data_IF_367967288530
#
_entry.id   IF_367967288530
#
_cell.length_a   1.000
_cell.length_b   1.000
_cell.length_c   1.000
_cell.angle_alpha   90.00
_cell.angle_beta   90.00
_cell.angle_gamma   90.00
#
_symmetry.space_group_name_H-M   'P 1'
#
loop_
_entity.id
_entity.type
_entity.pdbx_description
1 polymer ?
#
# COMPACT_ATOMS: atom_id res chain seq x y z
N UNK A 1 21.52 -16.98 21.07
CA UNK A 1 21.52 -16.99 19.52
C UNK A 1 20.05 -16.59 19.37
N UNK A 2 19.40 -15.65 19.09
CA UNK A 2 18.16 -15.45 18.85
C UNK A 2 18.11 -14.85 17.12
N UNK A 3 17.77 -16.55 16.47
CA UNK A 3 17.76 -15.81 15.09
C UNK A 3 16.44 -15.65 14.92
N UNK A 4 15.83 -14.55 15.04
CA UNK A 4 14.55 -13.84 14.51
C UNK A 4 14.01 -13.69 12.91
N UNK A 5 14.27 -15.30 12.56
CA UNK A 5 13.66 -15.92 11.12
C UNK A 5 12.52 -15.05 10.90
N UNK A 6 12.14 -13.79 10.98
CA UNK A 6 11.00 -13.30 10.33
C UNK A 6 10.84 -12.75 9.11
N UNK A 7 11.97 -13.17 8.19
CA UNK A 7 12.31 -12.39 6.95
C UNK A 7 11.04 -13.68 5.88
N UNK A 8 10.03 -13.24 6.11
CA UNK A 8 9.58 -13.55 4.88
C UNK A 8 8.94 -12.49 3.55
N UNK A 9 9.56 -13.19 2.85
CA UNK A 9 10.02 -12.20 1.89
C UNK A 9 8.39 -12.11 1.31
N UNK A 10 8.30 -10.57 1.43
CA UNK A 10 6.62 -10.27 1.11
C UNK A 10 7.02 -10.70 -0.54
N UNK A 11 5.98 -11.63 -1.01
CA UNK A 11 6.18 -11.94 -2.21
C UNK A 11 5.97 -10.43 -3.44
N UNK A 12 6.46 -10.23 -4.04
CA UNK A 12 6.64 -9.26 -5.12
C UNK A 12 4.85 -8.81 -5.71
N UNK A 13 4.45 -7.72 -4.79
CA UNK A 13 3.44 -7.48 -5.46
C UNK A 13 3.35 -7.36 -7.20
N UNK A 14 2.31 -7.65 -7.73
CA UNK A 14 2.40 -7.84 -9.20
C UNK A 14 1.51 -6.72 -9.37
N UNK A 15 0.59 -6.03 -8.42
CA UNK A 15 0.16 -5.00 -8.78
C UNK A 15 0.69 -4.08 -8.69
N UNK A 16 1.56 -3.76 -7.58
CA UNK A 16 2.69 -2.57 -7.73
C UNK A 16 3.05 -2.59 -9.30
N UNK A 17 4.00 -3.36 -9.53
CA UNK A 17 4.67 -3.65 -11.00
C UNK A 17 3.69 -2.94 -12.15
N UNK A 18 2.39 -3.54 -11.64
CA UNK A 18 1.46 -3.08 -13.11
C UNK A 18 1.34 -1.48 -13.39
N UNK A 19 1.13 -1.22 -11.92
CA UNK A 19 0.68 0.39 -11.92
C UNK A 19 2.44 0.84 -12.37
N UNK A 20 2.94 0.49 -12.09
CA UNK A 20 4.29 1.39 -12.48
C UNK A 20 4.57 1.50 -14.10
N UNK A 21 4.22 0.27 -14.47
CA UNK A 21 4.53 0.12 -16.21
C UNK A 21 3.68 1.18 -16.79
N UNK A 22 2.38 0.60 -16.45
CA UNK A 22 0.96 1.95 -16.89
C UNK A 22 1.18 3.11 -16.77
N UNK A 23 1.96 3.77 -15.32
CA UNK A 23 2.12 5.40 -15.58
C UNK A 23 3.17 5.62 -15.89
N UNK A 24 4.18 4.88 -16.28
CA UNK A 24 5.18 5.55 -17.35
C UNK A 24 4.66 4.94 -18.71
N UNK A 25 4.05 4.27 -19.10
CA UNK A 25 3.08 4.39 -20.41
C UNK A 25 2.08 5.55 -20.75
N UNK A 26 1.52 5.93 -19.76
CA UNK A 26 1.16 7.32 -19.77
C UNK A 26 1.93 8.46 -19.15
N UNK A 27 3.38 8.87 -19.45
CA UNK A 27 3.85 9.78 -19.40
C UNK A 27 4.26 10.89 -20.49
N UNK A 28 3.25 10.50 -21.80
CA UNK A 28 2.66 11.47 -22.58
C UNK A 28 1.55 12.30 -22.47
N UNK A 29 0.64 11.81 -21.99
CA UNK A 29 -0.79 12.67 -21.15
C UNK A 29 -0.48 12.65 -19.60
N UNK A 30 -0.89 13.53 -19.33
CA UNK A 30 -1.03 14.11 -17.98
C UNK A 30 -2.33 13.63 -17.13
N UNK A 31 -3.77 13.44 -17.40
CA UNK A 31 -4.85 13.45 -17.17
C UNK A 31 -4.86 11.56 -16.78
N UNK A 32 -4.74 10.63 -17.46
CA UNK A 32 -4.43 9.27 -17.67
C UNK A 32 -3.45 9.10 -16.76
N UNK A 33 -2.48 9.41 -16.78
CA UNK A 33 -1.04 9.76 -15.32
C UNK A 33 -1.90 9.52 -13.71
N UNK A 34 -2.10 11.04 -13.76
CA UNK A 34 -3.01 11.63 -12.62
C UNK A 34 -3.95 10.32 -11.88
N UNK A 35 -4.66 9.56 -12.74
CA UNK A 35 -6.08 8.71 -12.56
C UNK A 35 -4.67 7.88 -11.71
N UNK A 36 -3.82 7.22 -13.05
CA UNK A 36 -3.33 6.13 -12.70
C UNK A 36 -2.30 6.06 -11.23
N UNK A 37 -1.55 7.74 -11.28
CA UNK A 37 -0.79 7.60 -9.17
C UNK A 37 -1.81 7.54 -8.47
N UNK A 38 -3.46 8.03 -8.75
CA UNK A 38 -4.68 7.93 -7.27
C UNK A 38 -5.00 6.97 -7.50
N UNK A 39 -4.96 6.06 -8.53
CA UNK A 39 -5.19 4.69 -8.33
C UNK A 39 -4.31 3.79 -7.49
N UNK A 40 -3.19 3.92 -7.86
CA UNK A 40 -1.72 3.31 -7.23
C UNK A 40 -1.73 3.67 -5.88
N UNK A 41 -1.93 5.00 -4.94
CA UNK A 41 -1.77 5.18 -4.13
C UNK A 41 -2.91 4.59 -2.81
N UNK A 42 -4.44 4.46 -3.40
CA UNK A 42 -5.47 4.46 -2.96
C UNK A 42 -5.27 2.31 -2.35
N UNK A 43 -3.87 1.61 -4.06
CA UNK A 43 -3.64 0.41 -3.58
C UNK A 43 -3.04 0.75 -2.59
N UNK A 44 -1.82 0.88 -2.10
CA UNK A 44 -1.26 0.92 -1.33
C UNK A 44 -1.37 1.20 -0.19
N UNK A 45 -2.22 2.00 0.53
CA UNK A 45 -3.01 2.60 1.42
C UNK A 45 -3.90 1.11 1.82
N UNK A 46 -4.38 0.31 0.57
CA UNK A 46 -5.25 -0.75 1.27
C UNK A 46 -4.71 -1.90 1.46
N UNK A 47 -3.47 -2.32 0.70
CA UNK A 47 -2.78 -3.51 0.11
C UNK A 47 -1.28 -3.68 1.09
N UNK A 48 -0.67 -2.37 1.29
CA UNK A 48 0.80 -2.03 2.35
C UNK A 48 0.70 -1.08 3.10
N UNK A 49 -0.45 -0.84 3.89
CA UNK A 49 -0.49 0.01 4.82
C UNK A 49 -0.17 -1.05 6.04
N UNK A 50 1.23 -0.36 6.92
CA UNK A 50 1.47 -1.11 8.02
C UNK A 50 0.26 -1.34 8.78
N UNK A 51 -0.48 -2.31 9.30
CA UNK A 51 -1.16 -2.07 9.81
C UNK A 51 -1.53 -1.18 11.11
N UNK A 52 -2.18 -0.12 10.99
CA UNK A 52 -1.78 0.76 12.23
C UNK A 52 -2.62 -0.13 13.59
N UNK A 53 -1.33 -0.04 14.66
CA UNK A 53 -1.93 -1.01 15.91
C UNK A 53 -3.55 0.14 16.33
N UNK A 54 -4.07 -0.98 16.40
CA UNK A 54 -5.65 -0.81 16.87
C UNK A 54 -5.53 -0.34 18.01
N UNK A 55 -5.19 0.67 18.59
CA UNK A 55 -5.01 1.54 19.87
C UNK A 55 -5.47 2.43 19.77
N UNK A 56 -6.53 2.78 20.21
CA UNK A 56 -7.19 4.12 20.31
C UNK A 56 -9.09 4.12 19.80
N UNK A 57 -9.85 2.90 20.22
CA UNK A 57 -11.02 2.88 19.89
C UNK A 57 -11.54 1.56 20.69
N UNK A 58 -11.34 1.72 21.82
CA UNK A 58 -11.73 1.16 22.90
C UNK A 58 -11.96 1.37 24.41
N UNK A 59 -13.40 2.07 24.86
CA UNK A 59 -13.35 2.72 26.15
C UNK A 59 -13.30 3.99 25.97
N UNK A 60 -14.27 4.92 25.64
CA UNK A 60 -14.93 5.47 26.89
C UNK A 60 -16.53 5.95 26.38
N UNK A 61 -17.44 4.50 26.98
CA UNK A 61 -18.65 4.54 27.50
C UNK A 61 -18.97 4.14 28.32
N UNK A 62 -19.21 5.03 29.31
CA UNK A 62 -19.73 4.62 30.76
C UNK A 62 -18.28 5.37 31.51
N UNK A 63 -18.53 6.15 32.56
CA UNK A 63 -19.40 6.47 33.37
C UNK A 63 -19.50 7.76 33.07
#
# INVERSE_FOLDING_TARGET
>A
MEHSEGGGAARPCEDCAWYRTMINRAAGDPRPRADLEALFGAHLRRTHAPEAPAEGRRHLRGL
#
